data_IF_024499292782
#
_entry.id   IF_024499292782
#
_cell.length_a   1.000
_cell.length_b   1.000
_cell.length_c   1.000
_cell.angle_alpha   90.00
_cell.angle_beta   90.00
_cell.angle_gamma   90.00
#
_symmetry.space_group_name_H-M   'P 1'
#
loop_
_entity.id
_entity.type
_entity.pdbx_description
1 polymer ?
#
# COMPACT_ATOMS: atom_id res chain seq x y z
N UNK A 1 -37.49 41.43 4.33
CA UNK A 1 -36.99 40.89 3.46
C UNK A 1 -35.47 40.68 4.98
N UNK A 2 -36.29 40.50 6.27
CA UNK A 2 -34.91 40.26 7.61
C UNK A 2 -34.93 38.92 8.05
N UNK A 3 -35.70 37.83 7.99
CA UNK A 3 -35.81 36.93 7.88
C UNK A 3 -34.15 35.93 7.57
N UNK A 4 -33.61 36.14 6.93
CA UNK A 4 -32.05 35.62 6.28
C UNK A 4 -30.85 35.80 6.55
N UNK A 5 -31.03 36.84 7.38
CA UNK A 5 -29.69 37.44 8.37
C UNK A 5 -29.45 36.35 9.39
N UNK A 6 -30.46 36.22 10.22
CA UNK A 6 -30.19 35.50 11.58
C UNK A 6 -29.96 34.01 11.58
N UNK A 7 -30.08 32.95 10.13
CA UNK A 7 -30.02 32.11 9.82
C UNK A 7 -28.49 31.70 9.60
N UNK A 8 -27.30 32.62 9.20
CA UNK A 8 -26.27 32.74 8.79
C UNK A 8 -25.38 32.88 10.34
N UNK A 9 -25.60 33.62 11.00
CA UNK A 9 -24.97 34.10 12.71
C UNK A 9 -24.97 32.79 13.96
N UNK A 10 -25.69 31.76 13.54
CA UNK A 10 -25.90 30.69 14.32
C UNK A 10 -25.14 29.48 14.08
N UNK A 11 -23.98 29.48 12.76
CA UNK A 11 -23.45 28.19 12.51
C UNK A 11 -22.13 28.61 12.56
N UNK A 12 -21.56 29.56 13.30
CA UNK A 12 -20.78 29.74 13.49
C UNK A 12 -19.73 29.44 15.06
N UNK A 13 -20.84 29.08 15.67
CA UNK A 13 -20.25 29.32 17.31
C UNK A 13 -20.44 27.72 17.73
N UNK A 14 -19.14 27.06 17.43
CA UNK A 14 -19.01 26.02 18.88
C UNK A 14 -18.76 24.53 18.63
N UNK A 15 -17.91 24.17 17.95
CA UNK A 15 -16.76 22.91 17.72
C UNK A 15 -15.48 23.44 19.01
N UNK A 16 -15.97 22.98 19.90
CA UNK A 16 -15.06 23.05 21.18
C UNK A 16 -13.77 23.03 20.85
N UNK A 17 -12.65 23.49 21.46
CA UNK A 17 -11.13 23.25 21.11
C UNK A 17 -10.61 21.82 21.17
N UNK A 18 -11.57 20.73 21.86
CA UNK A 18 -11.31 19.63 22.24
C UNK A 18 -11.93 19.08 20.64
N UNK A 19 -12.90 19.38 20.39
CA UNK A 19 -13.52 18.93 18.90
C UNK A 19 -12.43 19.22 17.88
N UNK A 20 -11.90 19.95 17.49
CA UNK A 20 -10.72 20.23 16.45
C UNK A 20 -9.38 19.83 16.74
N UNK A 21 -9.35 19.77 18.43
CA UNK A 21 -7.76 19.18 18.13
C UNK A 21 -8.10 17.56 18.12
N UNK A 22 -9.69 17.20 18.29
CA UNK A 22 -9.97 15.74 18.27
C UNK A 22 -9.51 15.29 16.49
N UNK A 23 -9.94 16.20 16.14
CA UNK A 23 -10.34 15.91 14.53
C UNK A 23 -9.09 16.21 13.69
N UNK A 24 -7.99 17.39 14.59
CA UNK A 24 -6.72 17.39 13.95
C UNK A 24 -6.04 15.97 14.20
N UNK A 25 -5.85 15.29 15.43
CA UNK A 25 -5.78 14.24 15.80
C UNK A 25 -6.10 13.35 14.88
N UNK A 26 -7.32 12.78 14.71
CA UNK A 26 -7.46 11.96 13.20
C UNK A 26 -7.11 12.28 12.57
N UNK A 27 -6.95 13.40 12.11
CA UNK A 27 -6.67 13.91 10.37
C UNK A 27 -5.15 13.21 10.31
N UNK A 28 -4.02 13.91 11.58
CA UNK A 28 -2.70 13.46 11.64
C UNK A 28 -2.31 11.67 11.46
N UNK A 29 -3.34 11.30 12.34
CA UNK A 29 -3.07 9.70 12.74
C UNK A 29 -3.27 8.65 11.05
N UNK A 30 -4.50 9.21 10.71
CA UNK A 30 -4.90 8.87 9.13
C UNK A 30 -3.94 9.18 8.09
N UNK A 31 -3.28 10.32 8.45
CA UNK A 31 -1.96 10.82 7.41
C UNK A 31 -0.78 10.41 7.73
N UNK A 32 -0.53 9.87 8.59
CA UNK A 32 0.74 9.06 9.64
C UNK A 32 0.24 7.69 9.01
N UNK A 33 -0.92 6.91 9.09
CA UNK A 33 -1.53 5.84 8.68
C UNK A 33 -1.25 5.50 7.50
N UNK A 34 -2.02 6.24 6.52
CA UNK A 34 -1.19 6.59 5.06
C UNK A 34 -0.13 6.99 4.39
N UNK A 35 1.02 7.49 4.84
CA UNK A 35 2.40 7.93 4.48
C UNK A 35 3.23 6.43 5.43
N UNK A 36 3.00 5.93 6.47
CA UNK A 36 3.37 4.28 6.83
C UNK A 36 3.11 3.13 5.99
N UNK A 37 1.90 3.36 5.94
CA UNK A 37 1.19 2.36 4.33
C UNK A 37 1.64 2.55 3.06
N UNK A 38 2.07 3.52 2.68
CA UNK A 38 2.64 4.00 1.21
C UNK A 38 3.82 3.60 1.41
N UNK A 39 5.03 4.15 2.65
CA UNK A 39 6.45 3.23 2.70
C UNK A 39 6.92 2.01 3.16
N UNK A 40 5.66 1.60 3.72
CA UNK A 40 5.88 -0.19 3.74
C UNK A 40 5.88 -0.99 2.62
N UNK A 41 4.54 -0.79 2.03
CA UNK A 41 4.58 -1.09 0.71
C UNK A 41 5.87 -0.87 -0.82
N UNK A 42 5.74 0.62 -0.55
CA UNK A 42 6.99 0.77 -1.22
C UNK A 42 8.71 0.28 -0.95
N UNK A 43 8.97 -0.36 0.40
CA UNK A 43 9.81 -0.84 0.96
C UNK A 43 9.83 -2.22 0.59
N UNK A 44 8.43 -2.97 0.75
CA UNK A 44 8.98 -4.50 -0.09
C UNK A 44 8.64 -4.45 -1.16
N UNK A 45 8.13 -3.43 -2.03
CA UNK A 45 8.53 -3.75 -3.15
C UNK A 45 9.67 -3.63 -3.74
N UNK A 46 10.65 -2.78 -3.06
CA UNK A 46 12.05 -2.51 -3.22
C UNK A 46 12.57 -3.88 -2.97
N UNK A 47 12.06 -4.25 -2.09
CA UNK A 47 13.05 -5.95 -1.14
C UNK A 47 12.96 -6.95 -2.93
N UNK A 48 11.63 -7.37 -2.93
CA UNK A 48 10.83 -8.20 -3.89
C UNK A 48 11.90 -7.74 -5.22
N UNK A 49 12.19 -6.84 -5.85
CA UNK A 49 12.60 -6.74 -6.97
C UNK A 49 14.08 -6.91 -6.85
N UNK A 50 15.00 -6.72 -5.19
CA UNK A 50 15.80 -6.87 -5.18
C UNK A 50 16.52 -8.46 -4.93
N UNK A 51 15.01 -9.02 -4.35
CA UNK A 51 15.53 -10.94 -4.10
C UNK A 51 15.35 -11.12 -6.16
N UNK A 52 14.80 -10.19 -6.71
CA UNK A 52 14.55 -11.04 -8.05
C UNK A 52 16.01 -10.67 -8.87
N UNK A 53 16.67 -9.85 -8.60
CA UNK A 53 18.09 -9.11 -8.90
C UNK A 53 18.90 -10.40 -8.99
N UNK A 54 18.86 -10.12 -7.27
CA UNK A 54 20.28 -10.95 -6.96
C UNK A 54 19.78 -12.79 -7.08
N UNK A 55 18.91 -13.41 -7.20
CA UNK A 55 18.75 -14.71 -7.76
C UNK A 55 18.55 -14.44 -9.18
N UNK A 56 18.62 -13.41 -9.78
CA UNK A 56 18.63 -13.75 -11.63
C UNK A 56 17.54 -14.27 -11.73
N UNK A 57 16.26 -13.80 -11.40
CA UNK A 57 15.48 -14.42 -11.79
C UNK A 57 14.47 -13.23 -13.09
N UNK A 58 14.36 -14.30 -14.00
CA UNK A 58 14.07 -13.29 -15.76
C UNK A 58 12.97 -13.97 -16.31
N UNK A 59 12.31 -13.78 -17.19
CA UNK A 59 11.37 -14.45 -18.18
C UNK A 59 11.65 -15.31 -18.73
N UNK A 60 11.27 -16.56 -18.72
CA UNK A 60 11.79 -18.06 -19.09
C UNK A 60 12.57 -18.22 -17.97
N UNK A 61 13.03 -17.83 -16.78
CA UNK A 61 14.02 -18.70 -16.18
C UNK A 61 13.23 -19.87 -14.90
N UNK A 62 13.10 -21.23 -14.46
CA UNK A 62 12.68 -21.77 -14.04
C UNK A 62 13.40 -21.69 -12.52
N UNK A 63 12.33 -21.24 -11.55
CA UNK A 63 12.47 -21.00 -10.01
C UNK A 63 11.97 -22.37 -9.38
N UNK A 64 12.75 -22.68 -8.28
CA UNK A 64 11.79 -23.56 -7.33
C UNK A 64 10.84 -22.56 -6.30
N UNK A 65 9.30 -23.45 -6.85
CA UNK A 65 8.25 -22.52 -6.00
C UNK A 65 8.20 -22.91 -4.43
N UNK A 66 7.23 -22.41 -3.55
CA UNK A 66 7.16 -23.56 -2.02
C UNK A 66 6.47 -24.79 -2.52
N UNK A 67 7.13 -25.97 -1.78
CA UNK A 67 7.04 -26.97 -2.38
C UNK A 67 7.88 -28.21 -3.02
N UNK A 68 8.75 -27.23 -3.19
CA UNK A 68 10.02 -27.82 -4.06
C UNK A 68 9.80 -27.97 -5.79
N UNK A 69 8.66 -27.37 -6.09
CA UNK A 69 7.87 -27.60 -7.09
C UNK A 69 8.61 -26.50 -8.10
N UNK A 70 9.29 -26.71 -8.98
CA UNK A 70 10.02 -26.07 -10.33
C UNK A 70 8.92 -25.34 -11.31
N UNK A 71 9.13 -24.16 -11.48
CA UNK A 71 8.11 -22.77 -12.32
C UNK A 71 8.82 -22.49 -12.82
N UNK A 72 8.36 -22.37 -14.13
CA UNK A 72 8.50 -21.46 -15.33
C UNK A 72 7.91 -19.92 -15.23
N UNK A 73 8.96 -19.16 -15.07
CA UNK A 73 8.77 -17.65 -14.83
C UNK A 73 7.59 -17.10 -16.27
N UNK A 74 6.86 -16.36 -16.52
CA UNK A 74 6.08 -15.94 -17.73
C UNK A 74 6.02 -13.95 -17.27
N UNK A 75 6.70 -13.45 -16.16
CA UNK A 75 6.39 -12.29 -15.85
C UNK A 75 6.57 -11.73 -14.46
N UNK A 76 7.30 -10.43 -14.80
CA UNK A 76 7.15 -10.25 -13.41
C UNK A 76 6.42 -8.48 -13.18
N UNK A 77 5.36 -8.72 -12.21
CA UNK A 77 4.25 -7.72 -12.03
C UNK A 77 5.08 -6.26 -11.46
N UNK A 78 4.40 -4.96 -12.00
CA UNK A 78 4.98 -3.94 -11.22
C UNK A 78 5.60 -3.35 -9.18
N UNK A 79 4.94 -4.40 -8.98
CA UNK A 79 4.58 -4.89 -7.26
C UNK A 79 5.41 -5.83 -7.30
N UNK A 80 6.40 -6.55 -8.29
CA UNK A 80 7.85 -7.29 -7.79
C UNK A 80 6.67 -8.98 -7.73
N UNK A 81 6.02 -9.00 -7.72
CA UNK A 81 5.39 -10.72 -7.39
C UNK A 81 5.69 -10.88 -8.79
N UNK A 82 6.37 -12.69 -8.84
CA UNK A 82 6.66 -13.50 -9.96
C UNK A 82 5.26 -13.82 -10.41
N UNK A 83 4.83 -13.84 -11.69
CA UNK A 83 3.95 -14.70 -12.36
C UNK A 83 4.37 -16.01 -12.95
N UNK A 84 4.33 -17.27 -12.92
CA UNK A 84 4.20 -18.23 -13.00
C UNK A 84 3.66 -18.56 -14.65
N UNK A 85 4.13 -19.57 -15.83
CA UNK A 85 2.96 -19.89 -17.05
C UNK A 85 1.46 -20.28 -16.77
N UNK A 86 1.59 -20.95 -15.31
CA UNK A 86 0.21 -21.34 -14.73
C UNK A 86 -0.77 -20.90 -14.60
N UNK A 87 0.24 -19.10 -14.52
CA UNK A 87 -1.25 -18.02 -14.07
C UNK A 87 -0.80 -18.04 -12.13
N UNK A 88 -0.12 -18.58 -11.75
CA UNK A 88 0.32 -18.56 -10.49
C UNK A 88 0.82 -17.45 -9.91
N UNK A 89 0.74 -17.05 -8.58
CA UNK A 89 2.04 -15.61 -8.72
C UNK A 89 2.71 -15.81 -6.99
N UNK A 90 3.24 -15.56 -7.27
CA UNK A 90 4.72 -15.79 -5.62
C UNK A 90 5.19 -14.51 -5.59
N UNK A 91 5.12 -14.49 -3.74
CA UNK A 91 6.03 -13.43 -3.38
C UNK A 91 7.56 -13.48 -3.18
N UNK A 92 8.08 -13.12 -3.86
CA UNK A 92 9.99 -13.44 -4.58
C UNK A 92 10.30 -13.54 -2.32
N UNK A 93 9.94 -12.73 -1.80
CA UNK A 93 10.72 -12.67 -0.15
C UNK A 93 10.09 -14.12 0.33
N UNK A 94 9.13 -14.69 0.03
CA UNK A 94 8.95 -16.24 0.23
C UNK A 94 9.33 -17.30 -0.47
N UNK A 95 10.67 -16.82 -1.25
CA UNK A 95 11.28 -17.84 -2.17
C UNK A 95 12.65 -18.69 -0.89
N UNK A 96 12.67 -19.45 -0.97
CA UNK A 96 13.25 -19.88 0.08
C UNK A 96 14.91 -20.76 -0.78
#
# INVERSE_FOLDING_TARGET
>A
MESIKMAKESYTKGKSDLQKASFARSAHFARVARATHKSSDSRKINSRFYIIKIRGIEKGTEIEASEGVKKLVERIKFSGLIVFADGNEIDPLNLK
#
